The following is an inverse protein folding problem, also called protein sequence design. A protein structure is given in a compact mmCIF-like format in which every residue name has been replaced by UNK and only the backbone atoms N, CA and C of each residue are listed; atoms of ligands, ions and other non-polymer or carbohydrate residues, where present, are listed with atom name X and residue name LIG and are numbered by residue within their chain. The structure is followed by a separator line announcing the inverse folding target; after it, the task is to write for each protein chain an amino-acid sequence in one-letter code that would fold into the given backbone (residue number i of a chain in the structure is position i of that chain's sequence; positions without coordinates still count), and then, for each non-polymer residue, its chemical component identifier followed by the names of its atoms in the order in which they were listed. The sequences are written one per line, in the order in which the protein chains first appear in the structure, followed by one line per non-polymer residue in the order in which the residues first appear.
data_IF_351793012441
#
_entry.id   IF_351793012441
#
_cell.length_a   1.000
_cell.length_b   1.000
_cell.length_c   1.000
_cell.angle_alpha   90.00
_cell.angle_beta   90.00
_cell.angle_gamma   90.00
#
_symmetry.space_group_name_H-M   'P 1'
#
loop_
_entity.id
_entity.type
_entity.pdbx_description
1 polymer ?
#
# COMPACT_ATOMS: atom_id res chain seq x y z
N UNK A 1 11.06 3.12 2.02
CA UNK A 1 10.59 1.81 2.43
C UNK A 1 10.28 1.40 3.78
N UNK A 2 9.19 1.22 4.12
CA UNK A 2 8.82 0.73 5.61
C UNK A 2 8.27 -0.65 6.23
N UNK A 3 8.98 -1.02 7.09
CA UNK A 3 8.57 -3.16 7.57
C UNK A 3 7.99 -2.19 8.44
N UNK A 4 7.03 -2.94 8.69
CA UNK A 4 6.08 -2.86 9.94
C UNK A 4 5.13 -4.46 10.78
N UNK A 5 6.88 -5.30 11.36
CA UNK A 5 6.43 -6.79 11.44
C UNK A 5 5.79 -6.90 12.84
N UNK A 6 5.22 -8.30 12.96
CA UNK A 6 4.67 -7.76 14.76
C UNK A 6 5.76 -8.58 15.11
N UNK A 7 5.79 -7.64 16.16
CA UNK A 7 6.67 -8.13 17.49
C UNK A 7 6.48 -9.70 17.77
N UNK A 8 7.78 -10.35 18.02
CA UNK A 8 7.67 -11.66 18.34
C UNK A 8 7.52 -12.30 17.55
N UNK A 9 7.12 -11.88 15.83
CA UNK A 9 7.13 -12.83 14.93
C UNK A 9 8.16 -13.39 14.20
N UNK A 10 8.31 -14.33 13.87
CA UNK A 10 9.45 -14.79 12.49
C UNK A 10 9.93 -13.55 11.49
N UNK A 11 8.96 -12.52 11.64
CA UNK A 11 9.38 -12.17 10.00
C UNK A 11 9.72 -10.51 11.27
N UNK A 12 9.61 -10.42 11.93
CA UNK A 12 10.56 -8.92 12.79
C UNK A 12 11.85 -9.73 13.39
N UNK A 13 12.04 -11.09 13.32
CA UNK A 13 13.36 -10.86 13.61
C UNK A 13 14.37 -10.91 12.06
N UNK A 14 13.90 -11.12 10.95
CA UNK A 14 14.15 -10.81 9.43
C UNK A 14 13.73 -9.77 8.93
N UNK A 15 13.55 -8.78 9.74
CA UNK A 15 12.96 -7.04 8.72
C UNK A 15 14.01 -6.85 8.33
N UNK A 16 15.07 -6.47 8.65
CA UNK A 16 16.57 -6.32 7.52
C UNK A 16 16.44 -7.12 6.37
N UNK A 17 16.35 -8.45 6.23
CA UNK A 17 16.39 -9.38 5.04
C UNK A 17 15.28 -9.69 4.16
N UNK A 18 14.28 -8.92 4.77
CA UNK A 18 13.20 -8.82 4.16
C UNK A 18 12.76 -7.33 3.31
N UNK A 19 13.57 -6.20 4.47
CA UNK A 19 13.57 -4.75 3.33
C UNK A 19 14.70 -4.87 2.16
N UNK A 20 16.12 -5.63 2.40
CA UNK A 20 16.90 -6.03 1.54
C UNK A 20 16.31 -7.34 0.50
N UNK A 21 15.26 -7.48 0.76
CA UNK A 21 14.43 -8.29 -0.31
C UNK A 21 13.80 -7.61 -1.44
N UNK A 22 12.98 -6.35 -0.66
CA UNK A 22 11.75 -5.65 -0.32
C UNK A 22 12.43 -4.43 -1.65
N UNK A 23 13.42 -4.35 -1.27
CA UNK A 23 14.70 -3.31 -2.12
C UNK A 23 14.88 -3.86 -3.50
N UNK A 24 15.25 -5.26 -3.74
CA UNK A 24 15.51 -5.57 -4.94
C UNK A 24 14.60 -5.90 -5.83
N UNK A 25 13.56 -6.19 -5.31
CA UNK A 25 11.74 -6.14 -6.01
C UNK A 25 11.78 -4.72 -6.42
N UNK A 26 11.83 -3.22 -5.68
CA UNK A 26 11.51 -1.63 -6.28
C UNK A 26 12.51 -1.94 -7.09
N UNK A 27 13.86 -2.15 -7.06
CA UNK A 27 14.75 -1.79 -7.98
C UNK A 27 14.43 -2.65 -9.60
N UNK A 28 14.07 -3.80 -9.52
CA UNK A 28 13.70 -4.89 -10.65
C UNK A 28 12.45 -3.70 -11.20
N UNK A 29 11.34 -3.48 -10.34
CA UNK A 29 10.02 -2.46 -11.00
C UNK A 29 10.92 -0.98 -11.18
N UNK A 30 12.06 -0.61 -11.14
CA UNK A 30 12.40 0.80 -11.82
C UNK A 30 12.37 1.87 -10.47
N UNK A 31 12.43 1.78 -9.07
CA UNK A 31 12.06 2.51 -8.37
C UNK A 31 13.53 2.45 -7.69
N UNK A 32 14.31 3.69 -7.40
CA UNK A 32 14.63 4.42 -6.34
C UNK A 32 15.20 4.27 -5.33
N UNK A 33 15.77 3.65 -4.41
CA UNK A 33 15.75 3.57 -2.88
C UNK A 33 16.23 5.13 -2.40
N UNK A 34 15.43 5.78 -1.80
CA UNK A 34 15.65 6.95 -1.22
C UNK A 34 15.68 7.12 0.48
N UNK A 35 15.16 5.78 0.95
CA UNK A 35 15.33 5.46 2.65
C UNK A 35 14.61 3.90 2.81
N UNK A 36 15.03 3.68 3.82
CA UNK A 36 14.28 2.77 4.83
C UNK A 36 13.60 2.44 6.56
N UNK A 37 13.02 2.67 6.72
CA UNK A 37 12.44 2.18 8.23
C UNK A 37 12.06 1.38 8.08
N UNK A 38 12.01 0.85 9.51
CA UNK A 38 10.75 -0.10 10.27
C UNK A 38 10.43 0.12 12.00
N UNK A 39 9.11 -0.55 12.67
CA UNK A 39 8.79 -0.45 13.45
C UNK A 39 7.97 -1.59 14.11
N UNK A 40 8.58 -2.30 14.90
CA UNK A 40 7.77 -3.31 15.69
C UNK A 40 6.53 -3.36 16.14
N UNK A 41 5.93 -3.82 15.42
CA UNK A 41 4.17 -3.61 16.12
C UNK A 41 3.76 -4.76 16.71
N UNK A 42 3.21 -4.15 18.28
CA UNK A 42 2.42 -4.94 19.24
C UNK A 42 1.13 -5.83 18.29
N UNK A 43 0.35 -4.34 17.46
CA UNK A 43 -0.82 -4.81 16.50
C UNK A 43 -0.85 -3.61 15.59
N UNK A 44 -1.33 -4.07 14.50
CA UNK A 44 -1.71 -3.30 13.27
C UNK A 44 -3.14 -2.42 13.52
N UNK A 45 -2.78 -0.67 13.19
CA UNK A 45 -3.89 -0.06 13.56
C UNK A 45 -4.91 -0.13 12.17
N UNK A 46 -6.13 -0.32 12.34
CA UNK A 46 -7.12 -0.41 11.25
C UNK A 46 -7.36 0.60 10.05
N UNK A 47 -6.81 1.78 10.76
CA UNK A 47 -7.38 2.94 10.32
C UNK A 47 -5.48 3.51 9.72
N UNK A 48 -4.81 2.91 10.03
CA UNK A 48 -3.41 3.65 9.60
C UNK A 48 -2.09 2.55 9.05
N UNK A 49 -2.07 1.12 9.72
CA UNK A 49 -1.47 0.06 9.72
C UNK A 49 -0.60 0.54 11.07
N UNK A 50 -0.05 1.80 10.85
CA UNK A 50 0.76 2.30 12.22
C UNK A 50 0.00 3.24 13.07
N UNK A 51 0.82 3.55 14.09
CA UNK A 51 -0.11 4.60 14.74
C UNK A 51 0.29 5.97 14.67
N UNK A 52 -0.45 7.03 14.68
CA UNK A 52 -0.58 8.39 14.51
C UNK A 52 0.87 8.89 14.73
N UNK A 53 1.38 9.12 15.45
CA UNK A 53 3.45 9.24 15.61
C UNK A 53 3.79 9.14 14.83
N UNK A 54 3.94 7.63 14.44
CA UNK A 54 4.89 7.30 13.11
C UNK A 54 4.68 7.56 12.18
N UNK A 55 3.36 7.84 11.97
CA UNK A 55 2.43 8.23 10.37
C UNK A 55 3.17 9.97 9.84
N UNK A 56 3.27 10.60 11.13
CA UNK A 56 3.52 12.24 11.23
C UNK A 56 4.95 12.17 11.20
N UNK A 57 5.85 11.17 12.01
CA UNK A 57 7.37 11.53 11.80
C UNK A 57 7.91 10.81 10.34
N UNK A 58 7.09 9.56 9.78
CA UNK A 58 7.28 8.95 8.11
C UNK A 58 6.88 9.89 7.16
N UNK A 59 6.11 11.26 7.15
CA UNK A 59 5.94 12.44 6.87
C UNK A 59 6.98 12.92 6.62
N UNK A 60 7.31 13.43 7.06
CA UNK A 60 8.41 14.30 7.86
C UNK A 60 9.93 13.93 6.59
N UNK A 61 10.26 12.58 6.70
CA UNK A 61 11.05 11.95 6.56
C UNK A 61 10.87 11.60 4.71
N UNK A 62 9.80 11.28 4.27
CA UNK A 62 9.30 11.50 3.12
C UNK A 62 9.46 13.18 2.26
N UNK A 63 8.87 14.16 2.93
CA UNK A 63 8.89 15.09 2.24
C UNK A 63 10.88 15.59 2.15
N UNK A 64 11.40 15.53 3.10
CA UNK A 64 12.68 15.64 3.05
C UNK A 64 13.30 15.08 2.17
N UNK A 65 13.43 13.30 2.07
CA UNK A 65 13.78 12.64 1.02
C UNK A 65 13.36 13.40 -0.31
N UNK A 66 12.65 13.90 -0.49
CA UNK A 66 11.80 14.29 -1.62
C UNK A 66 11.44 12.80 -2.39
N UNK A 67 10.38 11.74 -1.58
CA UNK A 67 10.04 10.43 -1.64
C UNK A 67 8.36 11.22 -2.52
N UNK A 68 8.59 10.07 -3.78
CA UNK A 68 7.22 10.12 -4.06
C UNK A 68 6.74 8.87 -4.18
N UNK A 69 6.82 7.73 -3.36
CA UNK A 69 6.31 6.63 -3.29
C UNK A 69 6.98 5.76 -1.86
N UNK A 70 6.22 5.64 -1.28
CA UNK A 70 6.03 4.29 -0.14
C UNK A 70 6.06 3.23 -0.14
N UNK A 71 6.99 2.13 -0.27
CA UNK A 71 6.45 0.81 -0.12
C UNK A 71 6.54 -0.07 1.16
N UNK A 72 5.49 -0.31 1.48
CA UNK A 72 5.02 -1.28 3.01
C UNK A 72 5.72 -2.55 2.13
N UNK A 73 6.59 -3.65 3.45
CA UNK A 73 6.77 -4.60 3.12
C UNK A 73 5.63 -5.71 3.74
N UNK A 74 4.49 -5.29 4.52
CA UNK A 74 3.40 -5.90 4.71
C UNK A 74 2.33 -5.37 3.94
N UNK A 75 1.17 -6.52 3.45
CA UNK A 75 0.12 -5.95 2.87
C UNK A 75 -0.93 -5.18 3.24
N UNK A 76 -1.34 -4.05 2.98
CA UNK A 76 -2.10 -3.11 3.50
C UNK A 76 -3.79 -3.10 3.43
N UNK A 77 -4.86 -3.64 3.97
CA UNK A 77 -6.05 -3.76 3.30
C UNK A 77 -6.49 -2.00 2.90
N UNK A 78 -7.62 -2.69 2.00
CA UNK A 78 -8.24 -0.90 1.07
C UNK A 78 -7.99 0.48 2.00
N UNK A 79 -8.39 0.14 3.30
CA UNK A 79 -8.86 1.53 3.97
C UNK A 79 -7.57 1.93 4.65
N UNK A 80 -6.43 0.82 5.14
CA UNK A 80 -5.13 1.26 5.53
C UNK A 80 -4.45 1.77 4.29
N UNK A 81 -4.41 1.51 3.19
CA UNK A 81 -3.93 1.88 1.83
C UNK A 81 -4.50 3.82 1.63
N UNK A 82 -5.72 3.96 1.31
CA UNK A 82 -6.09 4.92 1.62
C UNK A 82 -5.52 5.76 2.73
N UNK A 83 -6.14 5.81 3.86
CA UNK A 83 -5.73 6.58 4.71
C UNK A 83 -4.15 6.63 4.98
N UNK A 84 -3.25 6.02 4.94
CA UNK A 84 -1.70 6.26 4.37
C UNK A 84 -1.51 6.79 3.70
N UNK A 85 -2.13 6.75 1.82
CA UNK A 85 -1.68 7.87 0.84
C UNK A 85 -2.17 9.53 1.18
N UNK A 86 -3.52 9.66 2.11
CA UNK A 86 -4.10 10.91 2.49
C UNK A 86 -3.03 11.39 3.68
N UNK A 87 -2.54 10.70 4.46
CA UNK A 87 -2.13 11.28 5.32
C UNK A 87 -0.54 11.78 5.22
N UNK A 88 0.09 10.90 4.12
CA UNK A 88 1.38 10.89 4.10
C UNK A 88 2.08 12.06 2.43
N UNK A 89 0.51 12.14 1.69
CA UNK A 89 0.66 12.85 0.66
C UNK A 89 1.31 12.12 -0.28
N UNK A 90 1.43 10.97 -0.63
CA UNK A 90 2.50 10.47 -1.55
C UNK A 90 1.77 9.25 -1.70
N UNK A 91 2.26 8.14 -3.16
CA UNK A 91 1.62 7.40 -3.99
C UNK A 91 2.12 5.92 -2.15
N UNK A 92 1.21 4.94 -2.03
CA UNK A 92 1.51 3.87 -1.16
C UNK A 92 1.61 3.06 -1.99
N UNK A 93 2.17 2.29 -1.95
CA UNK A 93 1.94 0.64 -2.13
C UNK A 93 2.50 -0.81 -1.15
N UNK A 94 2.21 -1.71 -1.36
CA UNK A 94 2.03 -2.80 -0.54
C UNK A 94 2.71 -3.77 -1.20
N UNK A 95 3.88 -4.66 -0.28
CA UNK A 95 4.46 -5.66 -1.17
C UNK A 95 3.46 -6.56 -2.28
N UNK A 96 1.98 -6.65 -1.81
CA UNK A 96 1.09 -7.07 -3.05
C UNK A 96 1.21 -6.56 -4.34
N UNK A 97 0.54 -5.30 -4.20
CA UNK A 97 0.95 -4.62 -5.46
C UNK A 97 2.38 -4.82 -5.82
N UNK A 98 3.45 -4.28 -5.41
CA UNK A 98 4.94 -4.44 -6.17
C UNK A 98 5.45 -5.93 -6.82
N UNK A 99 4.36 -7.07 -6.51
CA UNK A 99 4.76 -8.10 -6.87
C UNK A 99 3.85 -8.39 -8.41
N UNK A 100 2.46 -7.72 -7.68
CA UNK A 100 1.98 -7.88 -9.16
C UNK A 100 2.06 -7.04 -10.71
N UNK A 101 2.71 -5.77 -10.33
CA UNK A 101 3.54 -4.79 -11.55
C UNK A 101 4.96 -5.81 -11.43
N UNK A 102 5.60 -6.45 -10.92
CA UNK A 102 6.87 -7.01 -11.64
C UNK A 102 5.94 -8.49 -12.12
N UNK A 103 5.15 -8.75 -12.06
CA UNK A 103 4.64 -10.24 -12.65
C UNK A 103 3.87 -9.71 -13.71
N UNK A 104 3.27 -8.61 -13.95
CA UNK A 104 2.76 -8.12 -15.08
C UNK A 104 3.64 -7.54 -16.13
N UNK A 105 4.97 -7.01 -15.68
CA UNK A 105 6.13 -6.68 -16.56
C UNK A 105 6.71 -7.81 -16.90
N UNK A 106 6.91 -9.14 -16.50
CA UNK A 106 7.19 -10.27 -17.23
C UNK A 106 6.49 -11.39 -17.42
N UNK A 107 5.37 -11.44 -17.51
CA UNK A 107 4.53 -12.21 -18.69
C UNK A 107 4.24 -12.34 -20.00
N UNK A 108 4.93 -13.29 -20.37
CA UNK A 108 4.85 -13.77 -21.54
C UNK A 108 3.88 -14.32 -22.30
N UNK A 109 3.36 -14.90 -21.85
CA UNK A 109 2.40 -16.23 -22.72
C UNK A 109 0.79 -15.36 -22.63
N UNK A 110 -0.01 -15.81 -23.35
CA UNK A 110 -1.37 -15.24 -22.96
C UNK A 110 -1.95 -15.92 -21.74
N UNK A 111 -2.03 -17.67 -20.99
CA UNK A 111 -2.20 -18.01 -20.20
C UNK A 111 -1.39 -17.05 -18.70
N UNK A 112 -0.30 -16.87 -18.81
CA UNK A 112 0.37 -16.18 -17.39
C UNK A 112 -0.26 -14.64 -17.63
N UNK A 113 -0.18 -13.90 -18.87
CA UNK A 113 -1.20 -12.37 -18.66
C UNK A 113 -2.48 -12.70 -17.94
N UNK A 114 -3.43 -13.71 -18.27
CA UNK A 114 -4.53 -13.64 -18.12
C UNK A 114 -4.47 -13.91 -16.72
N UNK A 115 -3.50 -14.88 -16.06
CA UNK A 115 -3.75 -15.10 -14.35
C UNK A 115 -3.13 -13.96 -14.08
N UNK A 116 -2.07 -13.29 -13.97
CA UNK A 116 -1.47 -11.99 -13.70
C UNK A 116 -2.58 -10.84 -13.50
N UNK A 117 -3.53 -10.81 -14.84
CA UNK A 117 -4.65 -9.65 -14.90
C UNK A 117 -5.73 -9.46 -13.95
N UNK A 118 -6.03 -11.36 -13.99
CA UNK A 118 -6.96 -11.62 -12.82
C UNK A 118 -6.57 -11.73 -11.31
N UNK A 119 -5.06 -11.78 -11.18
CA UNK A 119 -4.56 -11.39 -9.84
C UNK A 119 -4.60 -9.84 -9.38
N UNK A 120 -4.50 -9.14 -10.43
CA UNK A 120 -4.72 -7.73 -10.47
C UNK A 120 -6.29 -7.30 -10.43
N UNK A 121 -7.14 -7.86 -11.16
CA UNK A 121 -8.41 -7.52 -10.48
C UNK A 121 -8.70 -7.85 -9.19
N UNK A 122 -8.55 -8.69 -8.76
CA UNK A 122 -9.03 -9.15 -7.33
C UNK A 122 -8.59 -8.40 -6.46
N UNK A 123 -7.07 -8.25 -6.65
CA UNK A 123 -6.47 -7.18 -5.51
C UNK A 123 -6.92 -5.81 -5.60
N UNK A 124 -7.28 -5.75 -7.16
CA UNK A 124 -7.85 -3.71 -7.09
C UNK A 124 -9.64 -3.48 -6.35
N UNK A 125 -10.11 -4.99 -7.04
CA UNK A 125 -12.07 -5.01 -6.48
C UNK A 125 -12.05 -4.75 -5.49
N UNK A 126 -11.67 -5.12 -4.08
CA UNK A 126 -11.96 -3.98 -2.82
C UNK A 126 -11.37 -2.82 -2.66
N UNK A 127 -10.28 -2.41 -3.34
CA UNK A 127 -9.83 -0.94 -3.10
C UNK A 127 -10.63 0.00 -3.81
N UNK A 128 -11.27 -0.28 -5.23
CA UNK A 128 -12.43 0.06 -6.24
C UNK A 128 -13.95 0.07 -5.68
N UNK A 129 -14.33 -0.45 -4.82
CA UNK A 129 -15.82 -0.72 -4.68
C UNK A 129 -15.70 0.86 -3.12
N UNK A 130 -15.05 0.91 -2.40
CA UNK A 130 -14.94 1.98 -1.45
C UNK A 130 -14.96 3.33 -2.49
N UNK A 131 -14.25 3.06 -2.82
CA UNK A 131 -13.81 4.88 -3.65
C UNK A 131 -15.65 5.02 -4.35
N UNK A 132 -16.37 4.06 -5.24
CA UNK A 132 -17.47 4.05 -4.98
C UNK A 132 -18.48 4.83 -4.30
N UNK A 133 -18.46 4.00 -2.90
CA UNK A 133 -19.18 4.40 -2.01
C UNK A 133 -18.69 5.93 -1.35
N UNK A 134 -17.76 6.44 -1.37
CA UNK A 134 -17.68 7.83 -1.43
C UNK A 134 -18.06 8.89 -2.93
N UNK A 135 -18.01 8.43 -3.65
CA UNK A 135 -18.52 9.10 -5.15
C UNK A 135 -20.22 8.72 -4.98
N UNK A 136 -20.99 7.83 -4.69
CA UNK A 136 -22.29 8.18 -4.02
C UNK A 136 -22.73 8.87 -3.00
N UNK A 137 -22.44 9.02 -2.30
CA UNK A 137 -22.70 10.27 -1.11
C UNK A 137 -22.28 11.58 -1.27
N UNK A 138 -21.45 11.48 -2.52
CA UNK A 138 -21.43 12.81 -2.57
C UNK A 138 -22.58 13.54 -3.93
N UNK A 139 -22.90 12.36 -4.53
CA UNK A 139 -24.06 12.08 -5.59
C UNK A 139 -25.69 12.25 -4.22
N UNK A 140 -25.33 11.62 -3.45
CA UNK A 140 -26.51 12.20 -2.71
C UNK A 140 -27.16 12.82 -1.90
N UNK A 141 -26.34 14.38 -1.66
CA UNK A 141 -25.96 15.18 -0.96
C UNK A 141 -26.85 16.22 -1.67
N UNK A 142 -27.56 16.05 -2.80
CA UNK A 142 -28.48 16.87 -3.83
C UNK A 142 -29.76 16.35 -4.06
N UNK A 143 -30.64 16.48 -3.10
CA UNK A 143 -32.03 17.01 -2.93
C UNK A 143 -32.38 15.70 -3.70
N UNK A 144 -32.43 14.29 -3.31
CA UNK A 144 -33.73 13.82 -4.09
C UNK A 144 -34.39 13.12 -2.56
N UNK A 145 -35.73 14.17 -2.29
CA UNK A 145 -36.47 13.72 -1.73
C UNK A 145 -37.87 14.66 -2.90
N UNK A 146 -37.85 13.23 -3.91
CA UNK A 146 -39.09 13.45 -4.36
C UNK A 146 -40.40 13.28 -3.40
N UNK A 147 -41.40 14.09 -4.10
CA UNK A 147 -43.14 14.50 -2.81
C UNK A 147 -44.04 12.59 -3.66
N UNK A 148 -44.06 11.99 -2.96
CA UNK A 148 -44.63 10.30 -3.05
C UNK A 148 -44.17 9.64 -1.73
#
# INVERSE_FOLDING_TARGET
MVGAPRKGSADAAQVDEHLDELARLADTAGAELVGRTYQRLDAPTPNLYLGQGKVEELKGVLHDAGATLVLFDEPLSPVQGTNLEKALAVRVMDRTEVILDIFATRARSAEAKMQVELAQLEYLLPRLTRMWTHLSRIRGGIGLRGPG
#
